data_IF_179148938419
#
_entry.id   IF_179148938419
#
_cell.length_a   1.000
_cell.length_b   1.000
_cell.length_c   1.000
_cell.angle_alpha   90.00
_cell.angle_beta   90.00
_cell.angle_gamma   90.00
#
_symmetry.space_group_name_H-M   'P 1'
#
loop_
_entity.id
_entity.type
_entity.pdbx_description
1 polymer ?
#
# COMPACT_ATOMS: atom_id res chain seq x y z
N UNK A 1 -11.41 3.10 -61.41
CA UNK A 1 -11.22 2.98 -61.42
C UNK A 1 -11.28 2.45 -60.25
N UNK A 2 -11.17 2.15 -59.96
CA UNK A 2 -10.93 2.11 -59.06
C UNK A 2 -10.42 1.92 -57.92
N UNK A 3 -9.83 1.87 -57.86
CA UNK A 3 -9.43 1.90 -57.15
C UNK A 3 -9.49 2.64 -55.62
N UNK A 4 -9.87 2.23 -55.64
CA UNK A 4 -9.89 2.70 -54.24
C UNK A 4 -9.86 1.92 -53.07
N UNK A 5 -10.17 2.08 -52.84
CA UNK A 5 -9.77 1.95 -52.23
C UNK A 5 -9.40 1.51 -50.94
N UNK A 6 -9.21 1.42 -50.75
CA UNK A 6 -8.68 1.40 -50.32
C UNK A 6 -7.97 1.52 -49.65
N UNK A 7 -8.05 1.58 -49.28
CA UNK A 7 -7.31 1.95 -47.92
C UNK A 7 -8.04 2.12 -47.04
N UNK A 8 -8.22 2.08 -46.84
CA UNK A 8 -8.63 1.77 -45.59
C UNK A 8 -8.57 1.09 -44.96
N UNK A 9 -8.54 1.11 -45.11
CA UNK A 9 -8.05 0.17 -44.09
C UNK A 9 -7.38 0.29 -43.03
N UNK A 10 -7.35 0.06 -42.71
CA UNK A 10 -6.61 0.24 -42.18
C UNK A 10 -6.61 0.64 -41.03
N UNK A 11 -6.25 0.94 -41.05
CA UNK A 11 -6.34 1.80 -40.53
C UNK A 11 -6.68 1.17 -39.58
N UNK A 12 -7.01 1.07 -38.87
CA UNK A 12 -7.60 1.38 -38.14
C UNK A 12 -7.44 0.72 -37.48
N UNK A 13 -7.27 0.25 -37.11
CA UNK A 13 -6.65 -0.62 -36.43
C UNK A 13 -5.87 -0.63 -35.39
N UNK A 14 -5.95 -0.51 -35.65
CA UNK A 14 -4.94 -0.62 -35.24
C UNK A 14 -5.16 -0.19 -34.22
N UNK A 15 -5.14 0.38 -34.24
CA UNK A 15 -4.83 1.52 -33.15
C UNK A 15 -5.55 0.69 -32.22
N UNK A 16 -6.21 0.66 -32.37
CA UNK A 16 -6.51 0.16 -31.08
C UNK A 16 -5.93 -0.28 -30.36
N UNK A 17 -6.36 -0.88 -30.24
CA UNK A 17 -5.56 -1.85 -30.27
C UNK A 17 -5.07 -1.52 -29.52
N UNK A 18 -4.16 -2.60 -29.22
CA UNK A 18 -2.94 -2.52 -28.46
C UNK A 18 -3.33 -1.27 -27.02
N UNK A 19 -3.36 -0.26 -27.24
CA UNK A 19 -3.23 0.05 -26.66
C UNK A 19 -3.82 -0.60 -25.13
N UNK A 20 -4.75 -0.58 -25.34
CA UNK A 20 -6.04 -0.81 -24.00
C UNK A 20 -5.21 -1.78 -22.89
N UNK A 21 -4.17 -2.41 -23.18
CA UNK A 21 -3.80 -3.30 -22.76
C UNK A 21 -2.91 -2.64 -21.19
N UNK A 22 -2.05 -1.86 -21.85
CA UNK A 22 -1.23 -1.34 -20.67
C UNK A 22 -1.69 -1.27 -19.66
N UNK A 23 -2.20 -0.34 -19.29
CA UNK A 23 -2.62 0.40 -18.07
C UNK A 23 -2.65 -1.08 -17.09
N UNK A 24 -3.29 -2.08 -17.08
CA UNK A 24 -3.88 -2.53 -16.29
C UNK A 24 -2.70 -3.29 -15.29
N UNK A 25 -1.55 -3.24 -15.91
CA UNK A 25 -0.61 -3.62 -14.85
C UNK A 25 -0.40 -3.14 -13.85
N UNK A 26 0.20 -1.48 -14.47
CA UNK A 26 0.09 -0.46 -13.28
C UNK A 26 -0.10 -0.20 -12.37
N UNK A 27 -1.74 -1.23 -11.94
CA UNK A 27 -2.33 -0.82 -10.76
C UNK A 27 -1.73 -2.06 -9.89
N UNK A 28 -0.94 -2.45 -10.25
CA UNK A 28 -0.60 -3.71 -8.85
C UNK A 28 0.76 -3.22 -8.16
N UNK A 29 1.43 -2.49 -8.91
CA UNK A 29 2.34 -1.43 -8.00
C UNK A 29 1.89 -0.74 -7.37
N UNK A 30 0.46 -0.09 -7.33
CA UNK A 30 0.19 1.27 -6.97
C UNK A 30 0.29 1.19 -5.10
N UNK A 31 1.04 2.51 -4.58
CA UNK A 31 0.81 2.68 -3.51
C UNK A 31 -0.40 2.37 -2.13
N UNK A 32 -0.48 2.46 -1.81
CA UNK A 32 -1.91 2.04 -0.72
C UNK A 32 -2.30 3.48 -0.11
N UNK A 33 -3.32 3.72 -0.29
CA UNK A 33 -3.64 5.40 0.06
C UNK A 33 -3.80 5.23 1.68
N UNK A 34 -3.32 6.73 2.04
CA UNK A 34 -3.33 6.70 3.41
C UNK A 34 -4.98 5.90 4.36
N UNK A 35 -6.13 6.33 3.49
CA UNK A 35 -7.16 5.59 3.63
C UNK A 35 -7.46 3.84 4.21
N UNK A 36 -6.58 3.30 2.71
CA UNK A 36 -6.42 2.32 2.65
C UNK A 36 -5.17 1.30 4.40
N UNK A 37 -4.43 2.32 3.93
CA UNK A 37 -3.15 2.13 5.57
C UNK A 37 -4.31 2.29 6.90
N UNK A 38 -5.40 3.11 6.64
CA UNK A 38 -5.94 3.00 8.35
C UNK A 38 -6.29 1.75 8.15
N UNK A 39 -7.51 1.15 7.67
CA UNK A 39 -7.98 0.04 7.36
C UNK A 39 -6.57 -0.79 7.51
N UNK A 40 -6.12 -1.27 6.76
CA UNK A 40 -5.04 -1.70 7.41
C UNK A 40 -4.70 -2.20 8.43
N UNK A 41 -4.43 -1.26 9.37
CA UNK A 41 -3.69 -0.92 10.54
C UNK A 41 -4.68 -1.27 11.61
N UNK A 42 -6.25 -0.65 10.91
CA UNK A 42 -7.52 -1.26 11.87
C UNK A 42 -7.25 -2.83 12.27
N UNK A 43 -7.26 -3.65 10.92
CA UNK A 43 -7.37 -5.27 11.06
C UNK A 43 -6.32 -5.84 11.71
N UNK A 44 -5.38 -4.99 11.38
CA UNK A 44 -3.84 -5.64 11.69
C UNK A 44 -2.86 -5.51 13.31
N UNK A 45 -3.48 -4.14 13.43
CA UNK A 45 -2.06 -3.79 14.49
C UNK A 45 -3.30 -3.13 15.64
N UNK A 46 -4.11 -2.64 15.36
CA UNK A 46 -5.12 -2.22 16.43
C UNK A 46 -5.49 -2.99 17.86
N UNK A 47 -5.95 -4.47 17.43
CA UNK A 47 -5.76 -5.16 18.59
C UNK A 47 -4.51 -5.31 19.79
N UNK A 48 -3.12 -4.86 19.42
CA UNK A 48 -2.42 -4.49 20.58
C UNK A 48 -1.79 -3.14 20.73
N UNK A 49 -2.38 -2.22 19.69
CA UNK A 49 -1.87 -1.16 19.56
C UNK A 49 -2.89 0.04 19.75
N UNK A 50 -4.16 -0.20 20.15
CA UNK A 50 -4.91 0.31 19.71
C UNK A 50 -5.64 1.45 19.29
N UNK A 51 -6.40 1.77 19.54
CA UNK A 51 -7.05 2.71 18.73
C UNK A 51 -6.20 3.90 17.66
N UNK A 52 -6.25 2.97 16.73
CA UNK A 52 -5.08 3.81 15.40
C UNK A 52 -3.92 4.24 15.74
N UNK A 53 -3.09 3.32 16.90
CA UNK A 53 -1.85 3.66 17.41
C UNK A 53 -2.15 4.91 18.05
N UNK A 54 -3.35 5.62 18.68
CA UNK A 54 -2.75 7.12 19.31
C UNK A 54 -2.52 6.73 20.46
N UNK A 55 -3.25 5.47 21.23
CA UNK A 55 -2.96 5.31 22.31
C UNK A 55 -2.62 4.07 22.75
N UNK A 56 -1.76 3.76 23.75
CA UNK A 56 -1.53 2.06 24.30
C UNK A 56 -2.59 0.89 24.15
N UNK A 57 -2.43 -0.14 23.62
CA UNK A 57 -3.72 -1.10 23.56
C UNK A 57 -3.03 -2.28 24.79
N UNK A 58 -3.51 -3.52 24.10
CA UNK A 58 -3.65 -4.45 25.19
C UNK A 58 -2.47 -4.87 25.33
N UNK A 59 -0.94 -5.05 24.51
CA UNK A 59 0.10 -5.25 24.74
C UNK A 59 0.72 -4.70 23.87
N UNK A 60 0.50 -3.50 23.23
CA UNK A 60 1.62 -2.56 22.40
C UNK A 60 1.57 -1.17 23.04
N UNK A 61 2.53 -0.25 23.00
CA UNK A 61 2.80 0.78 22.98
C UNK A 61 2.07 1.64 21.80
N UNK A 62 1.86 2.79 22.25
CA UNK A 62 1.27 4.03 21.85
C UNK A 62 2.40 4.08 20.70
N UNK A 63 1.93 4.54 19.56
CA UNK A 63 2.53 4.30 18.30
C UNK A 63 2.89 5.78 17.93
N UNK A 64 1.80 6.82 17.92
CA UNK A 64 1.87 8.17 17.64
C UNK A 64 3.15 8.99 18.82
N UNK A 65 4.10 9.59 17.72
CA UNK A 65 4.82 9.84 18.45
C UNK A 65 6.32 8.79 18.39
N UNK A 66 6.41 7.95 17.83
CA UNK A 66 7.14 6.80 17.83
C UNK A 66 7.81 7.59 17.65
N UNK A 67 9.78 7.06 18.42
CA UNK A 67 11.05 7.90 18.09
C UNK A 67 11.69 6.94 17.07
N UNK A 68 10.92 6.05 16.70
CA UNK A 68 11.74 5.21 15.28
C UNK A 68 11.17 5.76 14.13
N UNK A 69 12.41 6.07 13.33
CA UNK A 69 12.29 6.62 11.71
C UNK A 69 11.45 5.64 11.39
N UNK A 70 11.01 5.88 9.74
CA UNK A 70 9.88 5.81 8.97
C UNK A 70 10.60 4.23 8.81
N UNK A 71 11.73 3.71 8.65
CA UNK A 71 12.42 2.44 8.32
C UNK A 71 12.70 1.64 9.36
N UNK A 72 12.93 2.53 10.54
CA UNK A 72 12.74 1.80 11.48
C UNK A 72 11.32 0.90 12.19
N UNK A 73 10.22 2.16 11.93
CA UNK A 73 9.16 1.34 12.16
C UNK A 73 8.66 -0.04 11.10
N UNK A 74 9.30 0.23 9.39
CA UNK A 74 9.16 -0.58 8.58
C UNK A 74 9.73 -1.90 9.03
N UNK A 75 10.89 -1.92 9.62
CA UNK A 75 11.47 -3.09 10.14
C UNK A 75 10.91 -4.19 11.08
N UNK A 76 10.34 -2.85 12.06
CA UNK A 76 9.67 -3.71 13.44
C UNK A 76 8.50 -4.49 13.00
N UNK A 77 7.92 -3.71 12.02
CA UNK A 77 6.49 -4.45 11.49
C UNK A 77 6.83 -6.11 10.43
N UNK A 78 8.32 -5.52 9.95
CA UNK A 78 8.57 -6.82 9.19
C UNK A 78 8.90 -7.59 10.12
N UNK A 79 9.61 -7.81 10.97
CA UNK A 79 10.92 -8.64 11.65
C UNK A 79 9.84 -8.91 13.38
N UNK A 80 9.17 -7.95 13.50
CA UNK A 80 8.52 -8.38 14.83
C UNK A 80 9.48 -8.06 16.02
N UNK A 81 9.10 -7.87 17.14
CA UNK A 81 9.59 -7.61 18.29
C UNK A 81 9.39 -7.66 19.51
N UNK A 82 10.07 -8.67 20.18
CA UNK A 82 9.39 -8.65 21.75
C UNK A 82 8.27 -9.81 21.59
N UNK A 83 7.03 -9.14 22.33
CA UNK A 83 6.09 -10.05 21.92
C UNK A 83 5.32 -9.48 20.60
N UNK A 84 6.06 -8.56 20.01
CA UNK A 84 4.54 -8.46 18.57
C UNK A 84 5.21 -9.27 17.81
N UNK A 85 4.41 -10.32 16.75
CA UNK A 85 5.10 -10.55 16.02
C UNK A 85 5.44 -10.17 14.40
N UNK A 86 6.12 -11.22 13.56
CA UNK A 86 6.64 -11.12 12.17
C UNK A 86 5.38 -11.19 11.49
N UNK A 87 5.14 -9.76 10.17
CA UNK A 87 4.16 -9.53 9.73
C UNK A 87 4.60 -9.93 8.40
N UNK A 88 6.35 -10.34 8.23
CA UNK A 88 6.72 -10.79 6.76
C UNK A 88 6.09 -11.31 5.94
N UNK A 89 5.21 -12.67 6.65
CA UNK A 89 4.44 -13.20 5.85
C UNK A 89 3.06 -13.13 5.63
N UNK A 90 2.39 -12.37 6.12
CA UNK A 90 0.88 -10.86 6.35
C UNK A 90 0.92 -10.64 5.10
N UNK A 91 2.30 -8.99 5.21
CA UNK A 91 1.77 -8.64 4.40
C UNK A 91 2.81 -8.31 3.72
N UNK A 92 2.79 -7.39 2.61
CA UNK A 92 3.36 -6.97 1.37
C UNK A 92 4.13 -6.20 1.77
N UNK A 93 5.54 -6.12 1.13
CA UNK A 93 6.24 -4.94 1.40
C UNK A 93 5.49 -3.80 1.17
N UNK A 94 4.91 -3.74 0.25
CA UNK A 94 3.76 -2.46 -0.21
C UNK A 94 3.08 -2.11 1.55
N UNK A 95 2.28 -3.11 1.54
CA UNK A 95 1.59 -2.92 2.70
C UNK A 95 2.22 -2.11 3.91
N UNK A 96 2.97 -2.65 4.07
CA UNK A 96 4.32 -2.89 5.34
C UNK A 96 4.84 -1.71 5.57
N UNK A 97 5.31 -0.75 4.10
CA UNK A 97 5.82 0.29 3.93
C UNK A 97 4.84 1.11 3.92
N UNK A 98 3.24 1.00 3.71
CA UNK A 98 2.29 1.83 4.16
C UNK A 98 1.93 2.01 5.58
N UNK A 99 2.21 1.00 5.91
CA UNK A 99 1.93 1.09 7.58
C UNK A 99 3.03 1.99 8.31
N UNK A 100 4.11 1.94 8.07
CA UNK A 100 5.22 2.60 8.42
C UNK A 100 5.00 4.63 8.50
N UNK A 101 4.13 4.50 6.88
CA UNK A 101 4.39 5.71 6.57
C UNK A 101 2.82 6.44 7.22
N UNK A 102 2.06 5.75 7.36
CA UNK A 102 0.94 6.03 8.56
C UNK A 102 1.14 6.08 9.87
N UNK A 103 1.73 5.48 10.48
CA UNK A 103 1.96 5.36 11.85
C UNK A 103 3.02 6.44 12.07
N UNK A 104 4.00 6.96 11.08
CA UNK A 104 4.89 8.35 11.26
C UNK A 104 4.40 9.66 11.14
N UNK A 105 3.29 9.47 10.18
CA UNK A 105 2.59 10.55 10.06
C UNK A 105 1.07 10.71 11.22
N UNK A 106 0.72 9.92 12.17
CA UNK A 106 0.03 10.26 13.05
C UNK A 106 0.51 11.44 13.84
N UNK A 107 -0.67 12.46 14.47
CA UNK A 107 -0.40 13.44 15.75
C UNK A 107 0.48 12.74 16.89
N UNK A 108 1.14 13.81 17.21
CA UNK A 108 1.54 13.26 18.57
C UNK A 108 1.10 14.14 19.69
N UNK A 109 -0.21 13.73 20.44
CA UNK A 109 -0.95 15.00 21.11
C UNK A 109 -0.71 14.36 22.58
#
# INVERSE_FOLDING_TARGET
>A
MSNMYRGIEALGLVAMAGLLNAPAFAQDSQEISPEDAKKLFAASCSWCHGNFGMKAGKGGPKLAGTSKDEEGVYNTIVKGQGAMPSFKNTLTEVQARALAKYIKALPNE
#
